data_IF_727140111863
#
_entry.id   IF_727140111863
#
_cell.length_a   1.000
_cell.length_b   1.000
_cell.length_c   1.000
_cell.angle_alpha   90.00
_cell.angle_beta   90.00
_cell.angle_gamma   90.00
#
_symmetry.space_group_name_H-M   'P 1'
#
loop_
_entity.id
_entity.type
_entity.pdbx_description
1 polymer ?
#
# COMPACT_ATOMS: atom_id res chain seq x y z
N UNK A 1 -13.51 -10.35 -5.48
CA UNK A 1 -13.34 -11.53 -6.09
C UNK A 1 -12.82 -12.57 -4.98
N UNK A 2 -13.79 -13.44 -4.88
CA UNK A 2 -13.27 -14.69 -3.92
C UNK A 2 -12.41 -15.61 -4.48
N UNK A 3 -11.48 -16.16 -3.39
CA UNK A 3 -10.47 -17.29 -3.74
C UNK A 3 -11.12 -17.87 -4.32
N UNK A 4 -11.08 -18.63 -5.81
CA UNK A 4 -11.48 -20.08 -6.25
C UNK A 4 -10.92 -20.90 -5.24
N UNK A 5 -11.63 -21.53 -4.43
CA UNK A 5 -10.88 -22.92 -4.26
C UNK A 5 -9.96 -24.20 -4.62
N UNK A 6 -9.02 -24.38 -3.82
CA UNK A 6 -7.65 -24.30 -4.39
C UNK A 6 -7.76 -26.15 -5.37
N UNK A 7 -8.76 -26.53 -5.40
CA UNK A 7 -9.03 -27.79 -6.18
C UNK A 7 -9.06 -27.83 -7.70
N UNK A 8 -9.20 -26.10 -8.04
CA UNK A 8 -10.22 -26.07 -9.42
C UNK A 8 -8.83 -25.36 -10.18
N UNK A 9 -7.76 -25.38 -10.14
CA UNK A 9 -6.61 -24.80 -11.04
C UNK A 9 -6.93 -26.17 -11.99
N UNK A 10 -7.55 -25.51 -13.02
CA UNK A 10 -6.90 -26.36 -14.49
C UNK A 10 -5.51 -26.68 -14.87
N UNK A 11 -5.25 -27.73 -15.54
CA UNK A 11 -4.47 -28.11 -15.97
C UNK A 11 -4.50 -27.49 -17.03
N UNK A 12 -2.99 -26.44 -17.77
CA UNK A 12 -2.79 -25.77 -18.51
C UNK A 12 -3.01 -26.99 -19.79
N UNK A 13 -3.52 -26.71 -20.81
CA UNK A 13 -3.65 -27.58 -22.24
C UNK A 13 -2.45 -27.43 -23.03
N UNK A 14 -1.14 -28.09 -22.60
CA UNK A 14 0.25 -28.02 -22.53
C UNK A 14 0.21 -28.67 -24.33
N UNK A 15 -0.43 -27.92 -25.45
CA UNK A 15 -0.68 -28.06 -26.32
C UNK A 15 0.67 -28.97 -27.25
N UNK A 16 0.70 -30.39 -26.90
CA UNK A 16 1.76 -31.58 -28.04
C UNK A 16 3.14 -30.86 -27.76
N UNK A 17 3.65 -30.51 -26.38
CA UNK A 17 4.83 -30.02 -26.27
C UNK A 17 5.49 -30.19 -24.47
N UNK A 18 6.48 -31.08 -23.37
CA UNK A 18 6.48 -30.59 -22.59
C UNK A 18 6.29 -29.78 -22.18
N UNK A 19 5.93 -29.68 -20.58
CA UNK A 19 5.60 -28.45 -19.53
C UNK A 19 7.01 -27.66 -19.80
N UNK A 20 8.11 -28.11 -19.73
CA UNK A 20 9.27 -27.40 -20.23
C UNK A 20 9.74 -26.58 -20.93
N UNK A 21 8.95 -27.05 -22.36
CA UNK A 21 9.59 -25.98 -23.53
C UNK A 21 8.34 -25.06 -24.09
N UNK A 22 7.01 -25.61 -23.62
CA UNK A 22 5.99 -24.39 -23.43
C UNK A 22 6.45 -23.22 -22.45
N UNK A 23 6.71 -23.77 -21.60
CA UNK A 23 7.58 -23.16 -20.28
C UNK A 23 8.13 -21.66 -21.12
N UNK A 24 9.78 -22.64 -21.96
CA UNK A 24 10.84 -21.71 -22.04
C UNK A 24 10.56 -21.19 -23.59
N UNK A 25 9.63 -21.23 -24.21
CA UNK A 25 9.52 -20.74 -25.38
C UNK A 25 8.11 -19.15 -24.66
N UNK A 26 7.45 -19.37 -23.77
CA UNK A 26 6.46 -18.35 -23.08
C UNK A 26 7.49 -17.57 -22.91
N UNK A 27 8.12 -17.89 -21.66
CA UNK A 27 8.97 -16.70 -20.80
C UNK A 27 10.51 -16.22 -22.10
N UNK A 28 10.64 -17.22 -22.94
CA UNK A 28 11.72 -16.17 -23.98
C UNK A 28 10.66 -15.37 -24.54
N UNK A 29 9.57 -15.69 -25.57
CA UNK A 29 8.87 -14.70 -25.87
C UNK A 29 8.59 -13.66 -24.85
N UNK A 30 8.47 -13.34 -23.41
CA UNK A 30 8.27 -12.34 -22.88
C UNK A 30 9.74 -11.84 -22.72
N UNK A 31 10.60 -11.48 -22.69
CA UNK A 31 12.12 -11.77 -22.57
C UNK A 31 11.90 -10.90 -23.71
N UNK A 32 11.88 -11.19 -25.08
CA UNK A 32 11.84 -10.04 -27.08
C UNK A 32 10.52 -9.66 -26.70
N UNK A 33 9.82 -9.48 -26.34
CA UNK A 33 8.22 -7.80 -26.41
C UNK A 33 8.61 -7.06 -25.75
N UNK A 34 8.89 -5.91 -26.91
CA UNK A 34 8.82 -4.65 -26.50
C UNK A 34 7.14 -4.43 -25.62
N UNK A 35 7.72 -2.64 -25.12
CA UNK A 35 6.27 -2.41 -24.21
C UNK A 35 5.27 -1.52 -25.65
N UNK A 36 5.58 -1.69 -26.66
CA UNK A 36 4.99 -1.05 -27.96
C UNK A 36 3.84 -2.38 -28.56
N UNK A 37 4.03 -3.96 -28.35
CA UNK A 37 3.67 -4.81 -28.24
C UNK A 37 2.60 -5.07 -27.21
N UNK A 38 1.64 -4.16 -27.02
CA UNK A 38 0.98 -4.06 -25.27
C UNK A 38 0.11 -5.14 -25.33
N UNK A 39 -0.92 -5.46 -26.14
CA UNK A 39 -1.99 -6.86 -26.21
C UNK A 39 -1.04 -8.28 -25.92
N UNK A 40 -0.16 -8.37 -27.03
CA UNK A 40 1.04 -9.43 -26.54
C UNK A 40 1.49 -9.71 -25.17
N UNK A 41 1.63 -8.86 -24.89
CA UNK A 41 2.50 -8.53 -23.62
C UNK A 41 1.89 -8.56 -22.18
N UNK A 42 0.52 -7.82 -22.56
CA UNK A 42 -0.12 -7.98 -21.41
C UNK A 42 -0.59 -9.32 -20.97
N UNK A 43 -0.99 -10.45 -22.28
CA UNK A 43 -1.46 -11.32 -22.06
C UNK A 43 -0.42 -12.51 -21.53
N UNK A 44 1.21 -12.19 -21.56
CA UNK A 44 2.08 -13.33 -21.67
C UNK A 44 2.37 -12.51 -19.85
N UNK A 45 1.89 -11.51 -19.77
CA UNK A 45 2.18 -11.03 -18.00
C UNK A 45 1.41 -11.64 -17.18
N UNK A 46 0.14 -11.97 -17.71
CA UNK A 46 -0.70 -12.58 -16.92
C UNK A 46 -0.60 -13.96 -16.88
N UNK A 47 -0.19 -14.55 -17.97
CA UNK A 47 0.20 -15.99 -17.68
C UNK A 47 1.22 -16.36 -16.99
N UNK A 48 2.15 -15.61 -16.93
CA UNK A 48 3.26 -15.40 -16.26
C UNK A 48 2.72 -16.17 -14.21
N UNK A 49 1.85 -15.13 -13.93
CA UNK A 49 1.13 -15.41 -12.56
C UNK A 49 0.62 -17.12 -12.78
N UNK A 50 -0.69 -16.99 -13.48
CA UNK A 50 -0.48 -18.61 -13.46
C UNK A 50 0.15 -19.92 -12.98
N UNK A 51 1.29 -19.08 -14.53
CA UNK A 51 1.97 -20.12 -14.53
C UNK A 51 3.81 -20.37 -12.93
N UNK A 52 4.16 -19.10 -12.55
CA UNK A 52 4.42 -19.09 -10.95
C UNK A 52 3.62 -19.67 -10.15
N UNK A 53 2.12 -19.68 -9.63
CA UNK A 53 0.93 -19.97 -9.27
C UNK A 53 1.07 -21.35 -9.27
N UNK A 54 1.29 -22.34 -10.11
CA UNK A 54 1.04 -23.55 -10.56
C UNK A 54 1.98 -24.09 -9.90
N UNK A 55 3.29 -24.05 -10.46
CA UNK A 55 4.76 -24.43 -10.71
C UNK A 55 4.94 -24.54 -9.18
N UNK A 56 4.84 -23.32 -8.23
CA UNK A 56 5.14 -23.64 -6.75
C UNK A 56 4.20 -24.53 -6.13
N UNK A 57 2.56 -25.30 -6.81
CA UNK A 57 2.31 -25.96 -5.90
C UNK A 57 2.56 -27.68 -6.41
N UNK A 58 3.19 -27.39 -7.82
CA UNK A 58 2.91 -28.95 -8.35
C UNK A 58 4.40 -29.12 -9.12
N UNK A 59 4.85 -28.06 -9.45
CA UNK A 59 6.07 -28.17 -10.27
C UNK A 59 7.56 -27.74 -10.00
N UNK A 60 8.18 -27.73 -8.33
CA UNK A 60 8.52 -26.56 -7.87
C UNK A 60 10.71 -26.41 -8.56
N UNK A 61 10.95 -27.57 -9.30
CA UNK A 61 12.02 -27.75 -10.40
C UNK A 61 11.68 -26.59 -11.39
N UNK A 62 10.53 -26.47 -11.88
CA UNK A 62 10.06 -25.17 -12.98
C UNK A 62 10.10 -23.68 -12.38
N UNK A 63 9.84 -23.53 -10.98
CA UNK A 63 9.62 -22.79 -10.38
C UNK A 63 11.30 -22.55 -10.40
N UNK A 64 12.58 -22.98 -10.04
CA UNK A 64 13.80 -22.65 -10.50
C UNK A 64 14.29 -22.13 -11.96
N UNK A 65 13.72 -22.51 -12.87
CA UNK A 65 14.26 -22.39 -14.25
C UNK A 65 13.21 -20.22 -14.14
N UNK A 66 12.49 -19.84 -13.53
CA UNK A 66 11.97 -19.04 -13.60
C UNK A 66 12.42 -17.80 -13.19
N UNK A 67 13.71 -18.22 -11.73
CA UNK A 67 14.58 -17.89 -11.17
C UNK A 67 16.00 -17.48 -12.13
N UNK A 68 16.57 -18.67 -12.86
CA UNK A 68 17.24 -18.44 -13.21
C UNK A 68 17.23 -17.93 -14.80
N UNK A 69 16.25 -17.75 -15.54
CA UNK A 69 15.50 -16.47 -16.22
C UNK A 69 15.58 -15.66 -16.53
N UNK A 70 16.08 -14.95 -14.67
CA UNK A 70 15.52 -13.60 -14.33
C UNK A 70 14.23 -12.99 -14.71
N UNK A 71 13.61 -13.43 -14.54
CA UNK A 71 12.16 -13.10 -15.79
C UNK A 71 11.19 -12.15 -14.76
N UNK A 72 11.43 -12.07 -13.73
CA UNK A 72 11.22 -10.88 -12.58
C UNK A 72 12.07 -9.87 -12.62
N UNK A 73 13.37 -9.32 -13.09
CA UNK A 73 14.01 -8.84 -13.58
C UNK A 73 13.47 -7.54 -15.09
N UNK A 74 12.90 -8.90 -16.00
CA UNK A 74 12.52 -8.45 -17.07
C UNK A 74 11.04 -7.68 -16.93
N UNK A 75 10.48 -8.34 -15.89
CA UNK A 75 9.07 -6.99 -15.78
C UNK A 75 9.36 -5.68 -15.10
N UNK A 76 11.05 -6.01 -14.23
CA UNK A 76 11.21 -4.10 -14.01
C UNK A 76 11.26 -3.66 -14.63
N UNK A 77 12.43 -3.86 -15.57
CA UNK A 77 12.75 -3.17 -17.11
C UNK A 77 11.66 -2.84 -17.62
N UNK A 78 10.98 -3.48 -17.82
CA UNK A 78 9.04 -3.38 -18.55
C UNK A 78 8.40 -2.04 -17.47
N UNK A 79 8.44 -2.18 -16.54
CA UNK A 79 7.90 -1.31 -15.12
C UNK A 79 8.81 0.08 -15.83
N UNK A 80 10.13 0.21 -15.30
CA UNK A 80 11.07 1.00 -15.89
C UNK A 80 10.38 2.06 -17.34
N UNK A 81 10.79 1.15 -17.68
CA UNK A 81 10.56 2.14 -19.68
C UNK A 81 9.78 3.11 -19.50
N UNK A 82 10.03 4.12 -20.06
CA UNK A 82 8.69 5.36 -20.17
C UNK A 82 8.00 5.13 -21.15
N UNK A 83 7.80 4.43 -22.35
CA UNK A 83 6.88 3.71 -23.18
C UNK A 83 6.06 3.06 -22.51
N UNK A 84 5.81 2.33 -21.29
CA UNK A 84 4.89 1.52 -20.94
C UNK A 84 3.51 2.24 -21.11
N UNK A 85 2.72 1.83 -21.40
CA UNK A 85 1.20 2.07 -21.00
C UNK A 85 0.94 1.42 -19.65
N UNK A 86 0.12 2.59 -19.16
CA UNK A 86 -0.95 1.88 -17.79
C UNK A 86 -1.20 0.49 -17.87
N UNK A 87 -1.96 0.00 -19.09
CA UNK A 87 -2.91 -1.04 -19.25
C UNK A 87 -1.48 -2.26 -18.52
N UNK A 88 -0.46 -2.62 -19.21
CA UNK A 88 0.77 -3.06 -18.76
C UNK A 88 1.01 -2.97 -17.42
N UNK A 89 1.38 -1.79 -16.96
CA UNK A 89 1.95 -1.43 -15.50
C UNK A 89 0.55 -2.16 -14.69
N UNK A 90 -0.57 -1.86 -14.81
CA UNK A 90 -2.09 -2.65 -14.39
C UNK A 90 -1.52 -4.08 -14.05
N UNK A 91 -1.13 -4.55 -15.64
CA UNK A 91 -1.07 -6.02 -15.82
C UNK A 91 0.50 -6.72 -14.69
N UNK A 92 1.26 -6.00 -14.59
CA UNK A 92 2.14 -6.17 -13.70
C UNK A 92 2.21 -6.11 -12.56
N UNK A 93 0.98 -4.82 -11.85
CA UNK A 93 0.95 -5.07 -10.62
C UNK A 93 -0.08 -6.02 -10.03
N UNK A 94 -0.71 -6.65 -11.01
CA UNK A 94 -1.96 -7.75 -10.87
C UNK A 94 -1.29 -9.22 -10.65
N UNK A 95 -0.27 -9.16 -11.81
CA UNK A 95 0.75 -10.34 -11.93
C UNK A 95 1.42 -10.35 -10.34
N UNK A 96 2.29 -9.51 -10.09
CA UNK A 96 2.75 -9.41 -8.73
C UNK A 96 1.98 -9.88 -7.00
N UNK A 97 0.64 -9.13 -7.65
CA UNK A 97 -0.58 -9.40 -6.33
C UNK A 97 -0.87 -10.59 -6.43
N UNK A 98 -0.81 -11.01 -7.58
CA UNK A 98 -1.20 -12.77 -7.40
C UNK A 98 -0.02 -13.61 -7.22
N UNK A 99 1.16 -13.79 -7.42
CA UNK A 99 2.34 -14.25 -7.05
C UNK A 99 2.08 -14.51 -5.38
N UNK A 100 2.40 -12.96 -5.17
CA UNK A 100 2.43 -12.55 -3.37
C UNK A 100 1.34 -13.17 -2.57
N UNK A 101 0.35 -13.16 -3.05
CA UNK A 101 -0.93 -14.25 -2.39
C UNK A 101 -0.92 -15.41 -2.64
N UNK A 102 -0.89 -16.03 -3.78
CA UNK A 102 -1.03 -16.95 -4.28
C UNK A 102 -0.39 -18.22 -4.34
N UNK A 103 1.14 -17.66 -3.96
CA UNK A 103 2.35 -19.14 -3.58
C UNK A 103 1.98 -19.38 -1.93
N UNK A 104 1.62 -20.50 -1.58
CA UNK A 104 1.99 -21.25 -0.51
C UNK A 104 3.22 -21.62 0.01
N UNK A 105 4.40 -22.21 -1.04
CA UNK A 105 5.78 -22.14 -0.84
C UNK A 105 6.50 -21.36 -0.71
N UNK A 106 6.22 -20.09 0.39
CA UNK A 106 7.30 -19.17 0.05
C UNK A 106 8.68 -18.69 -0.10
N UNK A 107 9.09 -20.44 -1.05
CA UNK A 107 10.37 -20.14 -1.77
C UNK A 107 10.66 -19.01 -2.54
N UNK A 108 9.99 -18.38 -3.43
CA UNK A 108 10.03 -17.61 -4.61
C UNK A 108 9.46 -16.23 -3.93
N UNK A 109 8.20 -16.18 -3.31
CA UNK A 109 8.27 -14.85 -2.26
C UNK A 109 9.32 -14.23 -1.66
N UNK A 110 10.13 -15.09 -0.51
CA UNK A 110 11.61 -14.97 0.11
C UNK A 110 11.99 -14.30 -0.76
N UNK A 111 13.04 -15.26 -1.71
CA UNK A 111 13.38 -14.94 -2.83
C UNK A 111 13.68 -13.51 -3.10
N UNK A 112 12.76 -13.19 -3.95
CA UNK A 112 12.41 -11.90 -4.23
C UNK A 112 12.13 -10.54 -3.26
N UNK A 113 12.38 -11.11 -2.07
CA UNK A 113 12.18 -10.21 -0.53
C UNK A 113 14.15 -10.37 -0.28
N UNK A 114 14.92 -10.89 -0.53
CA UNK A 114 15.71 -11.12 0.29
C UNK A 114 16.47 -10.28 -0.89
N UNK A 115 16.56 -10.56 -2.55
CA UNK A 115 17.09 -9.87 -3.39
C UNK A 115 16.43 -8.54 -3.64
N UNK A 116 15.95 -7.80 -2.84
CA UNK A 116 15.21 -6.67 -2.60
C UNK A 116 14.60 -5.94 -3.68
N UNK A 117 13.64 -7.39 -5.20
CA UNK A 117 13.47 -7.07 -5.90
C UNK A 117 12.29 -5.75 -5.67
N UNK A 118 11.38 -6.46 -4.31
CA UNK A 118 10.22 -5.29 -4.57
C UNK A 118 10.14 -4.28 -4.16
N UNK A 119 11.54 -3.78 -3.31
CA UNK A 119 12.06 -2.37 -2.95
C UNK A 119 12.58 -1.88 -4.59
N UNK A 120 12.87 -2.78 -5.43
CA UNK A 120 13.12 -2.28 -6.92
C UNK A 120 11.86 -1.26 -7.43
N UNK A 121 11.28 -2.50 -7.31
CA UNK A 121 9.88 -2.45 -8.32
C UNK A 121 8.85 -1.12 -7.61
N UNK A 122 9.10 -0.74 -6.30
CA UNK A 122 8.32 -0.06 -5.34
C UNK A 122 9.23 1.72 -5.47
N UNK A 123 10.51 1.59 -5.70
CA UNK A 123 11.41 2.99 -6.46
C UNK A 123 10.87 3.43 -7.97
N UNK A 124 10.58 2.66 -8.70
CA UNK A 124 10.20 3.33 -9.68
C UNK A 124 8.70 4.17 -9.48
N UNK A 125 8.69 5.72 -10.00
CA UNK A 125 7.73 5.93 -10.00
C UNK A 125 6.45 6.37 -10.35
N UNK A 126 5.40 5.66 -9.94
CA UNK A 126 4.07 5.91 -11.03
C UNK A 126 3.13 6.76 -9.98
N UNK A 127 2.80 7.59 -11.36
CA UNK A 127 1.56 8.52 -11.04
C UNK A 127 0.46 8.33 -10.98
N UNK A 128 -0.19 7.65 -9.55
CA UNK A 128 -1.41 7.41 -9.68
C UNK A 128 -2.86 7.98 -9.70
N UNK A 129 -2.17 9.54 -9.38
CA UNK A 129 -2.94 11.10 -9.11
C UNK A 129 -4.16 11.09 -10.25
N UNK A 130 -3.55 10.68 -11.34
CA UNK A 130 -4.82 10.83 -12.57
C UNK A 130 -5.43 9.70 -12.82
N UNK A 131 -4.89 8.55 -12.39
CA UNK A 131 -5.69 7.20 -13.29
C UNK A 131 -6.60 6.42 -11.62
N UNK A 132 -7.54 6.92 -11.47
CA UNK A 132 -8.75 5.53 -10.17
C UNK A 132 -7.84 4.40 -10.63
N UNK A 133 -8.26 3.62 -11.71
CA UNK A 133 -7.41 2.60 -12.01
C UNK A 133 -6.59 2.14 -11.35
N UNK A 134 -5.47 2.79 -11.82
CA UNK A 134 -4.32 2.36 -11.65
C UNK A 134 -3.87 2.65 -10.22
N UNK A 135 -4.70 3.52 -9.45
CA UNK A 135 -4.43 3.49 -8.04
C UNK A 135 -5.09 2.57 -7.74
N UNK A 136 -6.07 1.88 -7.69
CA UNK A 136 -6.85 0.70 -6.93
C UNK A 136 -5.53 -0.68 -7.24
N UNK A 137 -5.29 -0.99 -8.01
CA UNK A 137 -4.89 -1.92 -8.31
C UNK A 137 -3.08 -1.72 -7.63
N UNK A 138 -2.51 -0.77 -7.53
CA UNK A 138 -1.59 -0.36 -6.74
C UNK A 138 -1.11 -0.17 -5.36
N UNK A 139 -2.67 0.00 -4.71
CA UNK A 139 -3.17 0.04 -3.43
C UNK A 139 -3.59 -1.20 -3.37
N UNK A 140 -3.83 -2.05 -3.73
CA UNK A 140 -3.94 -3.56 -3.92
C UNK A 140 -2.87 -4.67 -3.50
N UNK A 141 -1.58 -4.57 -4.77
CA UNK A 141 -0.26 -4.58 -5.06
C UNK A 141 0.47 -4.15 -3.45
N UNK A 142 0.18 -3.03 -3.38
CA UNK A 142 0.75 -2.27 -1.61
C UNK A 142 0.45 -3.44 -0.58
N UNK A 143 -1.17 -3.46 -0.28
CA UNK A 143 -1.42 -4.30 0.61
C UNK A 143 -1.20 -5.32 0.50
N UNK A 144 -1.07 -6.29 -0.11
CA UNK A 144 -0.90 -7.58 -0.47
C UNK A 144 0.64 -7.92 -0.16
N UNK A 145 1.20 -6.92 -0.10
CA UNK A 145 3.05 -7.07 -0.18
C UNK A 145 2.80 -6.33 1.64
N UNK A 146 2.35 -5.72 2.08
CA UNK A 146 2.27 -5.35 3.66
C UNK A 146 2.62 -6.72 4.37
N UNK A 147 1.36 -7.70 4.08
CA UNK A 147 1.47 -8.73 4.47
C UNK A 147 2.85 -9.78 4.32
N UNK A 148 3.92 -9.81 3.79
CA UNK A 148 4.51 -10.10 3.97
C UNK A 148 5.67 -9.85 4.78
N UNK A 149 5.29 -8.43 5.28
CA UNK A 149 6.33 -8.06 6.51
C UNK A 149 5.87 -8.62 7.58
N UNK A 150 7.09 -9.44 8.05
CA UNK A 150 6.96 -9.81 9.65
C UNK A 150 8.43 -9.76 10.07
N UNK A 151 8.72 -10.45 11.34
CA UNK A 151 9.49 -10.42 12.14
C UNK A 151 10.94 -11.24 11.27
N UNK A 152 10.85 -11.98 10.14
CA UNK A 152 12.26 -12.52 9.55
C UNK A 152 12.35 -11.71 8.00
N UNK A 153 11.29 -11.03 7.94
CA UNK A 153 11.21 -10.19 6.33
C UNK A 153 11.53 -8.64 6.26
N UNK A 154 11.24 -8.43 7.86
CA UNK A 154 11.18 -6.52 7.88
C UNK A 154 12.24 -6.15 7.08
N UNK A 155 13.71 -6.24 7.56
CA UNK A 155 14.82 -6.18 7.66
C UNK A 155 15.05 -5.56 5.99
N UNK A 156 14.71 -6.91 5.31
CA UNK A 156 14.92 -6.94 3.77
C UNK A 156 14.06 -5.34 3.03
N UNK A 157 12.91 -4.81 3.56
CA UNK A 157 12.13 -4.03 2.94
C UNK A 157 13.27 -2.27 3.30
N UNK A 158 13.90 -2.57 4.03
CA UNK A 158 14.28 -0.57 5.03
C UNK A 158 16.04 -1.01 4.90
N UNK A 159 16.20 0.53 3.95
CA UNK A 159 17.83 0.67 4.39
C UNK A 159 18.51 0.19 5.64
N UNK A 160 19.63 -0.22 5.97
CA UNK A 160 20.58 -0.33 6.74
C UNK A 160 20.38 1.22 7.97
N UNK A 161 20.56 1.88 6.96
CA UNK A 161 20.64 3.39 8.27
C UNK A 161 19.10 3.11 8.54
N UNK A 162 18.28 2.86 8.55
CA UNK A 162 16.90 3.11 8.46
C UNK A 162 16.32 4.49 7.74
N UNK A 163 16.64 4.97 6.46
CA UNK A 163 16.26 6.20 5.92
C UNK A 163 15.68 5.98 4.69
N UNK A 164 15.61 4.89 4.25
CA UNK A 164 14.73 4.39 3.09
C UNK A 164 13.81 3.32 3.56
N UNK A 165 12.67 3.41 2.99
CA UNK A 165 11.79 2.68 3.18
C UNK A 165 10.78 2.04 2.25
N UNK A 166 10.76 2.23 0.92
CA UNK A 166 10.30 2.23 -0.59
C UNK A 166 8.44 2.08 -0.41
N UNK A 167 8.15 0.92 0.50
CA UNK A 167 7.11 0.77 0.65
C UNK A 167 6.14 1.71 1.46
N UNK A 168 6.67 2.62 2.29
CA UNK A 168 6.44 3.48 3.17
C UNK A 168 5.91 4.73 2.32
N UNK A 169 7.08 5.10 1.21
CA UNK A 169 7.64 6.22 0.33
C UNK A 169 6.28 5.47 -0.71
N UNK A 170 6.09 4.57 -0.62
CA UNK A 170 4.69 4.62 -1.52
C UNK A 170 3.60 4.96 -1.22
N UNK A 171 3.55 4.43 -0.23
CA UNK A 171 1.94 5.15 0.46
C UNK A 171 1.86 6.31 0.51
N UNK A 172 2.61 7.70 0.90
CA UNK A 172 2.34 8.46 0.88
C UNK A 172 1.69 8.97 0.07
N UNK A 173 1.65 8.78 -1.54
CA UNK A 173 0.71 9.12 -2.49
C UNK A 173 -0.55 8.75 -2.06
N UNK A 174 -0.81 8.20 -0.90
CA UNK A 174 -2.53 8.04 -0.95
C UNK A 174 -3.12 8.57 0.42
N UNK A 175 -2.08 8.92 0.94
CA UNK A 175 -2.70 10.15 2.20
C UNK A 175 -3.63 10.57 2.05
N UNK A 176 -3.91 11.35 0.91
CA UNK A 176 -4.87 12.28 0.30
C UNK A 176 -5.86 11.98 -0.43
N UNK A 177 -5.89 10.92 -0.38
CA UNK A 177 -7.18 9.91 -1.20
C UNK A 177 -8.44 10.07 -0.73
N UNK A 178 -9.39 10.46 -2.16
CA UNK A 178 -10.84 10.44 -1.57
C UNK A 178 -11.42 9.77 -1.77
N UNK A 179 -10.65 8.18 -2.38
CA UNK A 179 -10.82 7.26 -2.40
C UNK A 179 -10.81 6.40 -1.59
N UNK A 180 -12.24 5.94 -0.72
CA UNK A 180 -12.69 5.39 0.23
C UNK A 180 -11.60 3.97 0.74
N UNK A 181 -12.32 3.15 -0.69
CA UNK A 181 -11.44 2.12 -0.49
C UNK A 181 -9.58 1.82 -0.58
N UNK A 182 -8.92 2.70 -1.32
CA UNK A 182 -7.48 3.03 -0.91
C UNK A 182 -7.17 3.18 0.55
N UNK A 183 -8.12 4.65 1.34
CA UNK A 183 -7.71 4.72 2.30
C UNK A 183 -7.92 3.32 3.62
N UNK A 184 -9.30 2.58 3.07
CA UNK A 184 -8.87 1.94 4.18
C UNK A 184 -7.86 0.55 3.75
N UNK A 185 -7.13 0.34 2.38
CA UNK A 185 -5.75 -0.37 2.37
C UNK A 185 -4.38 0.49 2.63
N UNK A 186 -4.75 1.87 2.78
CA UNK A 186 -3.80 2.64 3.30
C UNK A 186 -3.41 2.00 4.63
N UNK A 187 -4.56 2.23 5.57
CA UNK A 187 -4.65 1.72 7.31
C UNK A 187 -4.47 0.35 6.90
N UNK A 188 -4.94 -0.12 6.87
CA UNK A 188 -4.00 -1.46 6.70
C UNK A 188 -2.82 -1.63 6.58
N UNK A 189 -2.03 -0.90 5.34
CA UNK A 189 -0.90 -1.47 5.51
C UNK A 189 -0.29 -0.94 6.42
N UNK A 190 -0.19 0.40 7.11
CA UNK A 190 0.31 0.87 8.23
C UNK A 190 -0.14 -0.06 9.78
N UNK A 191 -0.86 -0.43 9.63
CA UNK A 191 -1.61 -1.29 11.26
C UNK A 191 -0.45 -2.51 10.59
N UNK A 192 -0.59 -3.25 9.39
CA UNK A 192 0.77 -4.57 9.37
C UNK A 192 2.02 -4.07 9.51
N UNK A 193 2.59 -2.68 9.49
CA UNK A 193 3.98 -2.82 9.21
C UNK A 193 4.35 -1.93 10.51
N UNK A 194 3.27 -1.58 11.51
CA UNK A 194 3.16 -1.05 13.27
C UNK A 194 3.04 -2.83 13.77
N UNK A 195 2.50 -3.38 13.43
CA UNK A 195 1.87 -4.80 13.86
C UNK A 195 3.28 -5.51 14.22
N UNK A 196 4.01 -5.62 13.10
CA UNK A 196 5.62 -6.39 13.21
C UNK A 196 6.49 -6.14 14.60
N UNK A 197 6.60 -4.91 14.52
CA UNK A 197 7.14 -4.15 15.81
C UNK A 197 8.95 -4.46 15.57
N UNK A 198 9.02 -3.94 14.44
CA UNK A 198 10.73 -4.15 13.79
C UNK A 198 11.21 -2.95 14.81
N UNK A 199 12.45 -2.66 14.62
CA UNK A 199 13.34 -1.62 15.48
C UNK A 199 13.33 -0.86 14.08
N UNK A 200 13.91 -1.09 13.03
CA UNK A 200 14.10 0.06 11.81
C UNK A 200 12.52 0.41 11.17
N UNK A 201 11.38 -0.55 10.98
CA UNK A 201 10.30 0.40 11.11
C UNK A 201 9.73 0.88 12.03
N UNK A 202 10.15 0.73 13.01
CA UNK A 202 9.88 1.82 13.96
C UNK A 202 10.84 3.26 13.94
N UNK A 203 12.01 2.76 14.10
CA UNK A 203 12.87 4.44 13.94
C UNK A 203 12.84 5.11 12.24
N UNK A 204 12.19 4.37 11.14
CA UNK A 204 11.96 4.93 10.20
C UNK A 204 10.35 6.08 10.45
N UNK A 205 9.35 4.96 10.62
CA UNK A 205 8.48 5.42 10.73
C UNK A 205 8.34 7.34 11.76
N UNK A 206 8.92 6.77 13.22
CA UNK A 206 9.34 8.32 13.75
C UNK A 206 10.07 9.08 13.64
N UNK A 207 11.02 8.73 12.70
CA UNK A 207 12.00 9.84 12.47
C UNK A 207 12.06 10.61 10.78
N UNK A 208 10.66 10.17 10.14
CA UNK A 208 10.50 10.75 8.78
C UNK A 208 10.21 11.99 8.94
N UNK A 209 10.69 12.56 8.22
CA UNK A 209 10.43 14.37 8.36
C UNK A 209 9.27 14.94 8.38
N UNK A 210 8.89 15.86 8.95
CA UNK A 210 7.24 16.54 9.40
C UNK A 210 6.44 16.50 8.16
N UNK A 211 6.89 16.34 7.01
CA UNK A 211 5.99 16.85 5.59
C UNK A 211 5.39 15.65 4.93
N UNK A 212 6.43 14.32 5.35
CA UNK A 212 6.16 12.90 5.16
C UNK A 212 5.49 11.80 6.54
N UNK A 213 5.45 12.66 7.18
CA UNK A 213 4.93 12.00 8.74
C UNK A 213 3.08 11.50 8.58
N UNK A 214 3.15 10.87 8.01
CA UNK A 214 1.44 9.90 8.33
C UNK A 214 0.74 10.74 9.55
N UNK A 215 1.23 10.13 10.75
CA UNK A 215 0.72 10.70 12.04
C UNK A 215 0.34 11.94 12.02
N UNK A 216 1.42 12.49 11.44
CA UNK A 216 1.25 14.75 11.51
C UNK A 216 0.21 14.82 10.57
N UNK A 217 0.12 14.06 9.17
CA UNK A 217 -1.05 14.13 8.43
C UNK A 217 -2.33 13.94 8.56
N UNK A 218 -2.49 12.55 9.50
CA UNK A 218 -3.70 12.43 10.28
C UNK A 218 -4.17 13.57 11.18
N UNK A 219 -3.15 13.69 12.38
CA UNK A 219 -3.98 14.50 13.16
C UNK A 219 -4.66 16.31 12.55
N UNK A 220 -3.50 16.66 11.36
CA UNK A 220 -4.00 17.78 10.80
C UNK A 220 -5.87 17.24 10.05
N UNK A 221 -5.92 16.23 9.52
CA UNK A 221 -7.18 15.85 8.69
C UNK A 221 -8.20 15.97 10.00
N UNK A 222 -8.10 15.22 11.44
CA UNK A 222 -9.00 15.77 12.12
C UNK A 222 -9.20 16.78 12.70
N UNK A 223 -8.14 17.96 12.82
CA UNK A 223 -8.29 19.21 13.40
C UNK A 223 -8.93 19.77 12.11
N UNK A 224 -8.73 19.37 10.76
CA UNK A 224 -9.37 19.97 9.85
C UNK A 224 -11.08 19.76 9.89
N UNK A 225 -11.51 18.48 10.15
CA UNK A 225 -13.06 18.15 10.45
C UNK A 225 -13.41 18.05 11.70
N UNK A 226 -12.56 18.20 12.70
CA UNK A 226 -13.05 19.07 14.14
C UNK A 226 -13.79 20.35 13.45
N UNK A 227 -12.65 21.38 13.17
CA UNK A 227 -13.01 22.89 12.67
C UNK A 227 -14.39 22.99 11.27
N UNK A 228 -14.22 22.28 10.84
CA UNK A 228 -15.57 21.59 9.67
C UNK A 228 -16.74 21.66 10.58
N UNK A 229 -17.07 20.69 11.30
CA UNK A 229 -18.15 20.53 12.38
C UNK A 229 -18.56 21.60 12.99
N UNK A 230 -17.45 22.21 13.69
CA UNK A 230 -17.90 23.64 14.42
C UNK A 230 -18.21 24.95 13.46
N UNK A 231 -17.37 25.02 12.29
CA UNK A 231 -18.44 25.72 11.45
C UNK A 231 -19.90 25.36 10.95
N UNK A 232 -20.10 24.49 10.48
CA UNK A 232 -21.29 23.87 9.95
C UNK A 232 -22.30 23.95 11.24
N UNK A 233 -21.81 24.03 12.70
CA UNK A 233 -23.05 24.60 13.30
C UNK A 233 -23.23 25.87 13.60
N UNK A 234 -22.20 26.27 13.79
CA UNK A 234 -21.97 27.59 14.06
C UNK A 234 -22.92 28.65 13.08
N UNK A 235 -22.66 28.11 11.83
CA UNK A 235 -23.63 29.04 10.68
C UNK A 235 -25.00 28.25 10.43
N UNK A 236 -25.14 27.84 11.68
CA UNK A 236 -26.91 27.56 11.52
C UNK A 236 -28.14 28.11 12.88
N UNK A 237 -28.92 28.81 12.12
CA UNK A 237 -29.63 29.55 12.74
C UNK A 237 -30.90 28.28 13.16
N UNK A 238 -30.85 27.49 11.73
CA UNK A 238 -32.33 26.41 12.14
C UNK A 238 -31.78 25.13 11.53
N UNK A 239 -31.78 24.11 11.94
CA UNK A 239 -31.34 22.81 10.95
C UNK A 239 -32.07 22.06 10.06
N UNK A 240 -32.21 22.62 8.73
CA UNK A 240 -32.65 21.47 8.21
C UNK A 240 -32.16 20.16 7.76
N UNK A 241 -33.08 19.45 7.11
CA UNK A 241 -32.58 17.66 6.91
C UNK A 241 -31.31 17.29 6.35
N UNK A 242 -31.27 18.26 5.07
CA UNK A 242 -30.07 18.13 4.09
C UNK A 242 -28.85 18.84 5.56
N UNK A 243 -28.59 19.46 6.00
CA UNK A 243 -27.78 19.80 6.90
C UNK A 243 -26.94 18.65 8.01
N UNK A 244 -28.48 18.68 8.32
CA UNK A 244 -27.84 16.56 9.38
C UNK A 244 -27.52 16.15 8.96
N UNK A 245 -27.67 15.83 7.79
CA UNK A 245 -26.80 14.43 6.77
C UNK A 245 -25.80 15.02 7.04
N UNK A 246 -24.85 16.27 6.31
CA UNK A 246 -23.85 16.45 6.53
C UNK A 246 -23.09 16.50 7.78
N UNK A 247 -23.72 17.50 8.88
CA UNK A 247 -23.48 16.58 9.69
C UNK A 247 -22.96 14.75 10.68
N UNK A 248 -23.80 14.69 10.13
CA UNK A 248 -23.40 12.71 10.26
C UNK A 248 -22.21 12.73 9.55
N UNK A 249 -22.31 13.14 8.24
CA UNK A 249 -21.17 12.45 7.51
C UNK A 249 -19.90 13.12 8.23
N UNK A 250 -19.78 14.05 8.51
CA UNK A 250 -18.14 15.12 9.21
C UNK A 250 -17.93 14.04 10.31
N UNK A 251 -18.92 13.62 11.21
CA UNK A 251 -18.92 12.77 12.32
C UNK A 251 -18.87 11.36 12.48
N UNK A 252 -18.83 10.99 11.01
CA UNK A 252 -18.71 9.36 10.91
C UNK A 252 -17.27 9.34 10.43
N UNK A 253 -16.79 10.74 9.66
CA UNK A 253 -15.17 10.89 8.64
C UNK A 253 -14.14 10.90 10.11
N UNK A 254 -14.73 11.78 11.35
CA UNK A 254 -14.02 11.77 12.33
C UNK A 254 -13.92 11.00 13.41
N UNK A 255 -14.84 9.60 13.24
CA UNK A 255 -14.99 8.77 14.26
C UNK A 255 -13.81 7.72 13.52
N UNK A 256 -13.99 7.31 12.49
CA UNK A 256 -13.10 6.62 11.60
C UNK A 256 -11.22 6.58 11.80
N UNK A 257 -11.28 8.28 11.77
CA UNK A 257 -10.06 8.81 12.05
C UNK A 257 -9.56 8.21 13.57
N UNK A 258 -10.36 8.31 14.31
CA UNK A 258 -10.24 8.58 15.83
C UNK A 258 -9.91 6.58 16.22
N UNK A 259 -11.14 5.94 15.47
CA UNK A 259 -10.44 4.91 15.97
C UNK A 259 -9.63 3.63 15.26
N UNK A 260 -9.25 4.38 13.83
CA UNK A 260 -7.48 4.08 13.40
C UNK A 260 -6.60 4.63 14.41
N UNK A 261 -6.42 5.90 15.39
CA UNK A 261 -5.53 6.10 16.72
C UNK A 261 -5.88 4.93 17.24
N UNK A 262 -7.24 4.66 17.88
CA UNK A 262 -7.17 3.28 18.32
C UNK A 262 -6.43 2.25 17.95
N UNK A 263 -7.11 1.57 17.08
CA UNK A 263 -5.90 0.67 16.33
C UNK A 263 -4.53 0.68 16.91
N UNK A 264 -4.34 1.94 16.41
CA UNK A 264 -2.74 1.85 16.24
C UNK A 264 -2.16 1.75 17.86
N UNK A 265 -2.93 2.60 18.76
CA UNK A 265 -2.49 2.47 20.27
C UNK A 265 -2.79 1.27 21.33
N UNK A 266 -3.31 0.22 20.25
CA UNK A 266 -3.43 -0.97 20.80
C UNK A 266 -2.79 -1.91 20.30
N UNK A 267 -2.22 -1.68 19.43
CA UNK A 267 -0.46 -2.72 19.11
C UNK A 267 -0.03 -2.39 20.12
N UNK A 268 -0.22 -1.70 20.79
CA UNK A 268 0.95 -1.72 22.17
C UNK A 268 2.83 -1.65 22.05
N UNK A 269 2.85 -0.98 21.35
CA UNK A 269 3.82 -0.44 20.43
C UNK A 269 4.25 1.06 20.80
N UNK A 270 5.23 0.72 21.87
CA UNK A 270 5.80 2.09 22.88
C UNK A 270 6.14 2.99 22.65
N UNK A 271 7.21 2.52 20.99
CA UNK A 271 7.58 4.05 20.20
C UNK A 271 6.96 4.68 18.95
N UNK A 272 5.89 3.94 18.85
CA UNK A 272 4.99 4.13 18.25
C UNK A 272 3.69 4.96 18.95
N UNK A 273 3.62 4.73 20.23
CA UNK A 273 2.46 4.86 20.66
C UNK A 273 3.01 6.72 22.09
N UNK A 274 4.33 6.22 21.90
CA UNK A 274 5.06 7.69 22.13
C UNK A 274 5.09 9.07 21.02
N UNK A 275 5.45 8.47 19.87
CA UNK A 275 5.25 9.26 19.13
C UNK A 275 3.95 10.17 18.32
N UNK A 276 2.53 8.99 18.40
CA UNK A 276 1.35 9.57 18.47
C UNK A 276 0.98 10.21 19.29
N UNK A 277 0.97 10.12 20.44
CA UNK A 277 0.57 10.68 21.86
C UNK A 277 1.57 12.63 21.82
N UNK A 278 2.91 12.90 21.36
CA UNK A 278 3.36 13.24 20.84
C UNK A 278 2.62 14.28 19.84
N UNK A 279 2.43 13.92 18.52
CA UNK A 279 1.95 14.53 17.25
C UNK A 279 0.54 14.60 18.08
N UNK A 280 -0.19 14.06 18.59
CA UNK A 280 -1.55 14.49 19.02
C UNK A 280 -1.86 15.63 20.31
N UNK A 281 -0.47 16.14 21.01
CA UNK A 281 -0.16 16.80 21.57
C UNK A 281 0.12 18.01 21.25
N UNK A 282 0.87 18.49 19.95
CA UNK A 282 1.15 19.48 19.44
C UNK A 282 0.49 19.31 18.38
N UNK A 283 -0.08 18.73 17.43
CA UNK A 283 -1.04 19.04 16.47
C UNK A 283 -2.58 19.44 16.98
N UNK A 284 -3.50 18.89 17.93
CA UNK A 284 -4.22 19.01 18.35
C UNK A 284 -4.29 19.85 19.63
N UNK A 285 -3.67 19.89 20.60
CA UNK A 285 -4.33 20.15 21.80
C UNK A 285 -3.80 21.61 21.53
N UNK A 286 -2.44 21.91 21.19
CA UNK A 286 -1.53 23.17 21.22
C UNK A 286 -2.11 24.03 20.25
N UNK A 287 -2.89 23.24 18.76
CA UNK A 287 -3.34 24.50 18.23
C UNK A 287 -4.55 24.46 18.38
N UNK A 288 -5.21 23.34 18.87
CA UNK A 288 -6.62 23.82 18.90
C UNK A 288 -7.39 24.47 20.54
N UNK A 289 -7.27 23.69 21.30
CA UNK A 289 -7.38 24.67 22.59
C UNK A 289 -6.08 25.54 23.51
N UNK A 290 -5.02 25.56 22.76
CA UNK A 290 -4.64 26.36 23.55
C UNK A 290 -4.86 28.01 22.71
N UNK A 291 -5.25 27.97 22.12
CA UNK A 291 -5.67 29.24 21.06
C UNK A 291 -6.94 29.31 21.42
N UNK A 292 -7.71 28.59 22.22
CA UNK A 292 -9.25 28.44 22.71
C UNK A 292 -9.15 29.20 24.39
N UNK A 293 -8.26 29.01 24.97
CA UNK A 293 -7.90 28.79 26.28
C UNK A 293 -7.24 30.69 26.42
N UNK A 294 -6.38 31.06 25.36
CA UNK A 294 -5.92 32.27 25.42
C UNK A 294 -6.76 33.03 24.95
N UNK A 295 -7.64 32.91 23.92
CA UNK A 295 -8.86 33.58 23.74
C UNK A 295 -9.72 33.89 24.45
N UNK A 296 -10.23 32.72 24.51
CA UNK A 296 -11.25 32.95 26.52
C UNK A 296 -10.47 33.52 27.27
N UNK A 297 -9.10 33.99 27.71
CA UNK A 297 -8.37 34.57 28.53
C UNK A 297 -8.49 35.93 28.23
N UNK A 298 -8.25 36.57 27.33
CA UNK A 298 -8.11 37.94 27.16
C UNK A 298 -9.75 38.16 26.56
N UNK A 299 -10.95 37.55 26.36
CA UNK A 299 -12.13 38.05 26.34
C UNK A 299 -12.82 38.12 27.57
N UNK A 300 -12.31 37.63 28.40
CA UNK A 300 -12.38 37.67 30.40
C UNK A 300 -11.99 38.73 30.57
N UNK A 301 -10.78 39.15 30.30
CA UNK A 301 -10.14 40.09 30.95
C UNK A 301 -10.25 41.16 30.53
N UNK A 302 -10.93 41.51 29.28
CA UNK A 302 -11.56 42.54 28.33
C UNK A 302 -13.03 42.92 28.73
N UNK A 303 -13.60 42.22 30.38
CA UNK A 303 -15.02 42.57 30.88
C UNK A 303 -14.95 43.10 32.04
#
# INVERSE_FOLDING_TARGET
MAPKTQSSIANPTWSNSPPRLYLETSLRLLIKLQPQKESPLIEIIRKLAELVVLFDIRYPTLLNMVIELCIFDHLLIILKNPKTSTAIIIQIFQTLGIIIEGVTNSQIVYFLIETGYFNHVLSVPILINSDDELAAYYSTFLKSLSFKINQNTADYFISADCKTFPLFSAISSFFDSKDRMAQVALKSIILNMVKVKNQKIQTYITNVPNSESYFIFLMRQIREKHDDLVRTIADTKIIKSSKRALIIDIIEDHIEMLTFINDLLNLNDEVINQKLTEVFKERLIKYSYYHFITTGNTLTASK
#
